data_IF_704236782188
#
_entry.id   IF_704236782188
#
_cell.length_a   1.000
_cell.length_b   1.000
_cell.length_c   1.000
_cell.angle_alpha   90.00
_cell.angle_beta   90.00
_cell.angle_gamma   90.00
#
_symmetry.space_group_name_H-M   'P 1'
#
loop_
_entity.id
_entity.type
_entity.pdbx_description
1 polymer ?
#
# COMPACT_ATOMS: atom_id res chain seq x y z
N UNK A 1 -42.20 -10.95 30.82
CA UNK A 1 -42.78 -12.57 29.98
C UNK A 1 -43.09 -11.96 28.75
N UNK A 2 -42.45 -11.28 27.71
CA UNK A 2 -43.17 -10.78 26.26
C UNK A 2 -42.05 -10.68 25.45
N UNK A 3 -40.77 -11.15 25.82
CA UNK A 3 -39.60 -11.36 24.57
C UNK A 3 -39.44 -12.76 24.11
N UNK A 4 -39.74 -13.45 24.66
CA UNK A 4 -39.55 -14.85 24.22
C UNK A 4 -40.49 -15.47 23.03
N UNK A 5 -41.66 -15.00 22.80
CA UNK A 5 -42.57 -15.45 21.92
C UNK A 5 -42.47 -14.24 20.37
N UNK A 6 -41.77 -13.38 20.58
CA UNK A 6 -41.32 -13.34 19.00
C UNK A 6 -39.89 -13.61 18.64
N UNK A 7 -39.73 -14.53 19.06
CA UNK A 7 -38.49 -15.38 18.19
C UNK A 7 -39.18 -16.40 17.80
N UNK A 8 -39.47 -17.03 18.43
CA UNK A 8 -40.05 -18.55 17.99
C UNK A 8 -41.37 -18.19 16.44
N UNK A 9 -42.02 -17.07 16.28
CA UNK A 9 -42.66 -17.29 14.89
C UNK A 9 -41.74 -16.62 13.57
N UNK A 10 -40.18 -16.93 14.44
CA UNK A 10 -39.64 -16.24 12.49
C UNK A 10 -38.90 -17.47 12.27
N UNK A 11 -39.05 -18.72 12.99
CA UNK A 11 -38.32 -19.47 12.48
C UNK A 11 -39.04 -20.83 11.96
N UNK A 12 -40.69 -20.69 12.58
CA UNK A 12 -41.76 -21.30 11.54
C UNK A 12 -41.99 -20.55 10.50
N UNK A 13 -41.70 -19.60 10.11
CA UNK A 13 -41.83 -18.95 8.57
C UNK A 13 -40.95 -19.65 7.58
N UNK A 14 -39.75 -19.81 7.21
CA UNK A 14 -38.59 -20.26 6.72
C UNK A 14 -38.81 -21.48 7.01
N UNK A 15 -39.18 -22.62 7.27
CA UNK A 15 -39.61 -23.92 7.10
C UNK A 15 -40.62 -23.90 6.56
N UNK A 16 -41.34 -23.58 6.71
CA UNK A 16 -42.96 -23.23 5.90
C UNK A 16 -42.58 -23.24 4.14
N UNK A 17 -41.59 -22.28 3.93
CA UNK A 17 -41.19 -21.70 2.37
C UNK A 17 -40.36 -23.04 1.91
N UNK A 18 -39.43 -24.22 2.50
CA UNK A 18 -39.02 -24.89 1.89
C UNK A 18 -39.14 -26.84 1.56
N UNK A 19 -40.55 -26.15 2.33
CA UNK A 19 -41.27 -27.34 2.16
C UNK A 19 -42.42 -27.48 0.79
N UNK A 20 -42.57 -26.25 -0.18
CA UNK A 20 -43.41 -26.26 -1.01
C UNK A 20 -42.77 -26.26 -2.25
N UNK A 21 -41.29 -26.84 -2.31
CA UNK A 21 -40.40 -27.10 -3.18
C UNK A 21 -40.05 -28.40 -3.77
N UNK A 22 -40.86 -29.47 -2.80
CA UNK A 22 -40.49 -30.89 -2.68
C UNK A 22 -41.61 -31.88 -3.96
N UNK A 23 -42.36 -31.49 -4.73
CA UNK A 23 -43.84 -32.19 -4.91
C UNK A 23 -43.94 -31.91 -6.46
N UNK A 24 -43.03 -32.19 -7.21
CA UNK A 24 -43.56 -32.50 -8.75
C UNK A 24 -42.14 -33.55 -9.92
N UNK A 25 -41.74 -34.56 -8.92
CA UNK A 25 -41.49 -35.79 -9.62
C UNK A 25 -42.44 -36.46 -11.15
N UNK A 26 -42.49 -36.22 -12.11
CA UNK A 26 -43.05 -37.23 -12.95
C UNK A 26 -42.02 -37.10 -14.31
N UNK A 27 -41.95 -38.71 -14.22
CA UNK A 27 -40.94 -39.55 -15.44
C UNK A 27 -41.37 -38.95 -16.65
N UNK A 28 -40.31 -38.76 -17.43
CA UNK A 28 -40.70 -39.16 -18.98
C UNK A 28 -39.21 -39.48 -19.35
N UNK A 29 -39.28 -40.96 -19.80
CA UNK A 29 -38.12 -42.07 -20.68
C UNK A 29 -37.25 -41.02 -21.72
N UNK A 30 -36.23 -41.44 -21.24
CA UNK A 30 -35.10 -41.98 -22.65
C UNK A 30 -35.30 -41.13 -24.11
N UNK A 31 -33.99 -40.39 -24.17
CA UNK A 31 -33.53 -40.35 -25.74
C UNK A 31 -32.15 -40.23 -25.55
N UNK A 32 -31.17 -41.32 -26.18
CA UNK A 32 -30.04 -40.97 -26.08
C UNK A 32 -29.72 -40.27 -27.34
N UNK A 33 -29.00 -39.28 -26.97
CA UNK A 33 -28.59 -37.80 -28.03
C UNK A 33 -27.60 -38.08 -27.92
N UNK A 34 -26.11 -38.18 -28.48
CA UNK A 34 -24.69 -37.99 -28.18
C UNK A 34 -24.90 -36.38 -28.49
N UNK A 35 -24.65 -35.33 -27.77
CA UNK A 35 -24.44 -34.15 -27.78
C UNK A 35 -22.59 -34.19 -27.85
N UNK A 36 -22.04 -33.74 -28.65
CA UNK A 36 -20.68 -33.14 -28.54
C UNK A 36 -20.64 -31.93 -27.48
N UNK A 37 -19.53 -32.32 -26.42
CA UNK A 37 -18.98 -31.27 -25.52
C UNK A 37 -18.98 -30.24 -26.09
N UNK A 38 -19.12 -28.46 -25.93
CA UNK A 38 -18.81 -27.35 -26.47
C UNK A 38 -17.11 -27.67 -25.23
N UNK A 39 -16.36 -27.70 -26.11
CA UNK A 39 -14.74 -27.86 -26.08
C UNK A 39 -14.77 -25.95 -25.10
N UNK A 40 -15.23 -25.32 -24.03
CA UNK A 40 -15.15 -24.30 -23.18
C UNK A 40 -13.56 -23.83 -23.43
N UNK A 41 -12.88 -22.81 -24.56
CA UNK A 41 -11.68 -22.81 -23.80
C UNK A 41 -11.45 -21.98 -22.55
N UNK A 42 -10.59 -23.29 -22.00
CA UNK A 42 -10.21 -22.52 -20.70
C UNK A 42 -9.46 -21.92 -20.88
N UNK A 43 -9.77 -19.98 -20.67
CA UNK A 43 -8.94 -18.88 -20.65
C UNK A 43 -8.36 -19.40 -19.68
N UNK A 44 -6.78 -19.46 -20.45
CA UNK A 44 -5.51 -19.32 -19.73
C UNK A 44 -5.13 -18.18 -18.89
N UNK A 45 -5.08 -17.98 -17.70
CA UNK A 45 -5.16 -17.27 -16.90
C UNK A 45 -3.86 -16.84 -17.26
N UNK A 46 -3.33 -16.18 -18.21
CA UNK A 46 -1.56 -15.43 -18.61
C UNK A 46 -1.61 -15.19 -17.32
N UNK A 47 0.67 -15.74 -17.53
CA UNK A 47 0.89 -14.99 -16.03
C UNK A 47 0.67 -13.86 -15.72
N UNK A 48 0.24 -13.99 -14.66
CA UNK A 48 0.35 -12.20 -14.00
C UNK A 48 0.81 -11.29 -13.69
N UNK A 49 0.56 -10.77 -14.38
CA UNK A 49 2.34 -9.70 -14.66
C UNK A 49 2.17 -9.27 -13.26
N UNK A 50 3.99 -9.94 -13.04
CA UNK A 50 4.70 -9.41 -11.49
C UNK A 50 4.48 -8.06 -11.30
N UNK A 51 3.91 -6.98 -11.07
CA UNK A 51 3.79 -6.27 -10.81
C UNK A 51 5.15 -5.33 -9.69
N UNK A 52 6.00 -4.93 -10.45
CA UNK A 52 7.46 -4.41 -9.77
C UNK A 52 6.76 -3.71 -8.38
N UNK A 53 7.64 -3.86 -7.46
CA UNK A 53 7.27 -3.68 -6.11
C UNK A 53 7.40 -2.26 -6.20
N UNK A 54 8.64 -1.52 -6.82
CA UNK A 54 8.94 -0.44 -7.26
C UNK A 54 9.12 0.27 -8.71
N UNK A 55 8.80 1.22 -8.82
CA UNK A 55 9.14 2.19 -10.03
C UNK A 55 10.03 3.23 -9.96
N UNK A 56 10.99 3.25 -10.84
CA UNK A 56 11.99 4.43 -10.41
C UNK A 56 12.22 5.25 -11.74
N UNK A 57 11.53 6.28 -11.63
CA UNK A 57 11.53 7.02 -12.85
C UNK A 57 13.20 8.01 -12.66
N UNK A 58 13.63 8.93 -14.09
CA UNK A 58 14.45 10.08 -13.91
C UNK A 58 13.45 11.30 -13.39
N UNK A 59 14.55 12.01 -12.67
CA UNK A 59 13.99 13.73 -12.46
C UNK A 59 15.20 13.97 -13.27
N UNK A 60 14.51 15.35 -13.17
CA UNK A 60 15.62 16.73 -14.13
C UNK A 60 16.82 16.60 -13.35
N UNK A 61 17.37 16.49 -12.20
CA UNK A 61 18.64 15.78 -11.53
C UNK A 61 18.90 14.50 -12.07
N UNK A 62 19.84 14.61 -12.73
CA UNK A 62 20.27 12.68 -13.13
C UNK A 62 21.03 12.07 -11.82
N UNK A 63 20.91 12.66 -11.17
CA UNK A 63 21.31 11.72 -9.20
C UNK A 63 20.31 11.73 -8.17
N UNK A 64 19.26 12.16 -8.79
CA UNK A 64 18.06 11.77 -8.08
C UNK A 64 16.75 11.09 -8.84
N UNK A 65 16.38 10.31 -8.15
CA UNK A 65 15.27 9.38 -8.81
C UNK A 65 14.34 9.78 -7.93
N UNK A 66 12.73 9.68 -9.07
CA UNK A 66 11.62 9.32 -8.16
C UNK A 66 10.98 8.31 -7.95
N UNK A 67 10.68 7.58 -6.88
CA UNK A 67 10.75 6.29 -6.18
C UNK A 67 9.18 6.64 -6.21
N UNK A 68 8.35 5.38 -6.75
CA UNK A 68 6.92 5.17 -6.48
C UNK A 68 7.03 3.55 -5.83
N UNK A 69 6.16 3.39 -4.76
CA UNK A 69 5.84 2.07 -4.37
C UNK A 69 4.92 1.86 -4.57
N UNK A 70 4.42 0.45 -4.28
CA UNK A 70 3.20 -0.31 -4.03
C UNK A 70 2.65 -0.44 -3.11
N UNK A 71 1.36 -0.21 -2.32
CA UNK A 71 0.98 -0.37 -0.99
C UNK A 71 1.55 -1.28 -0.72
N UNK A 72 1.55 -2.65 -1.16
CA UNK A 72 2.42 -3.87 -0.31
C UNK A 72 3.16 -3.72 -0.01
N UNK A 73 4.35 -3.19 -1.30
CA UNK A 73 5.92 -2.66 -1.14
C UNK A 73 6.18 -2.04 0.38
N UNK A 74 5.39 -0.79 -0.03
CA UNK A 74 5.07 0.02 1.47
C UNK A 74 5.24 -0.59 2.72
N UNK A 75 4.04 -0.86 2.51
CA UNK A 75 3.72 -2.32 4.08
C UNK A 75 5.05 -2.83 4.50
N UNK A 76 5.23 -3.70 3.66
CA UNK A 76 6.35 -4.60 3.61
C UNK A 76 7.69 -3.99 4.80
N UNK A 77 8.10 -2.87 3.68
CA UNK A 77 9.40 -2.00 4.16
C UNK A 77 8.45 -1.48 5.33
N UNK A 78 7.86 -1.24 6.01
CA UNK A 78 7.06 -0.29 7.24
C UNK A 78 8.00 0.60 7.19
N UNK A 79 7.17 1.67 5.68
CA UNK A 79 7.15 3.12 5.39
C UNK A 79 6.07 3.65 6.49
N UNK A 80 6.85 4.63 6.74
CA UNK A 80 6.07 5.64 7.80
C UNK A 80 6.33 7.11 7.32
N UNK A 81 5.66 7.92 7.40
CA UNK A 81 5.55 9.40 6.84
C UNK A 81 5.42 9.98 7.85
N UNK A 82 6.09 11.44 8.01
CA UNK A 82 6.05 12.16 9.41
C UNK A 82 6.13 13.04 8.41
N UNK A 83 6.00 14.41 9.55
CA UNK A 83 5.81 16.25 8.82
C UNK A 83 7.11 16.99 9.06
N UNK A 84 7.71 18.27 8.10
CA UNK A 84 8.63 18.82 8.95
C UNK A 84 7.67 20.05 10.00
N UNK A 85 8.58 19.57 10.92
CA UNK A 85 7.70 20.46 12.14
C UNK A 85 8.50 21.85 12.37
N UNK A 86 8.18 22.71 13.09
CA UNK A 86 8.86 24.03 13.64
C UNK A 86 8.85 23.92 15.42
N UNK A 87 10.35 24.15 15.80
CA UNK A 87 10.43 24.58 16.82
C UNK A 87 9.79 25.93 17.57
N UNK A 88 9.32 25.96 18.80
CA UNK A 88 9.07 27.84 19.28
C UNK A 88 10.14 28.80 18.79
N UNK A 89 11.00 28.55 18.18
CA UNK A 89 12.03 28.97 17.57
C UNK A 89 12.28 29.63 16.10
N UNK A 90 11.13 28.89 15.57
CA UNK A 90 10.97 28.96 14.46
C UNK A 90 11.93 27.76 13.56
N UNK A 91 13.17 26.92 14.03
CA UNK A 91 13.55 26.30 13.18
C UNK A 91 13.01 24.99 12.85
N UNK A 92 13.07 24.46 11.86
CA UNK A 92 12.14 23.12 11.22
C UNK A 92 13.43 22.23 12.11
N UNK A 93 11.92 20.95 12.06
CA UNK A 93 12.67 19.73 12.67
C UNK A 93 12.49 18.45 11.93
N UNK A 94 13.00 17.11 11.42
CA UNK A 94 12.80 16.37 11.30
C UNK A 94 13.43 15.16 12.23
N UNK A 95 12.16 13.71 11.73
CA UNK A 95 12.82 13.22 13.13
C UNK A 95 14.58 12.29 12.50
N UNK A 96 14.98 11.98 13.04
CA UNK A 96 16.72 11.42 13.07
C UNK A 96 16.09 10.31 11.95
N UNK A 97 15.59 8.75 11.64
CA UNK A 97 15.48 8.09 11.01
C UNK A 97 15.05 8.69 9.69
N UNK A 98 14.56 9.82 9.03
CA UNK A 98 14.41 10.81 8.32
C UNK A 98 15.48 10.92 7.41
N UNK A 99 16.52 11.08 7.80
CA UNK A 99 17.73 11.62 7.74
C UNK A 99 19.37 10.61 7.06
N UNK A 100 19.15 10.59 5.30
CA UNK A 100 20.25 9.95 5.01
C UNK A 100 21.47 10.78 4.72
N UNK A 101 22.52 10.21 4.95
CA UNK A 101 23.95 10.70 4.06
C UNK A 101 24.46 10.09 3.60
N UNK A 102 24.57 10.82 2.02
CA UNK A 102 25.26 9.95 0.84
C UNK A 102 26.69 9.81 1.33
N UNK A 103 27.47 8.60 0.04
CA UNK A 103 29.04 8.46 0.44
C UNK A 103 30.01 9.51 0.11
N UNK A 104 28.92 11.31 -0.25
CA UNK A 104 29.95 12.17 -0.56
C UNK A 104 29.92 13.21 0.95
N UNK A 105 29.20 12.46 2.18
CA UNK A 105 28.64 13.33 3.13
C UNK A 105 27.49 14.14 3.37
N UNK A 106 27.19 14.40 1.81
CA UNK A 106 25.70 15.59 1.83
C UNK A 106 24.65 14.63 2.94
N UNK A 107 23.73 15.57 3.37
CA UNK A 107 22.49 15.02 3.70
C UNK A 107 21.17 15.47 3.25
N UNK A 108 20.32 14.15 3.17
CA UNK A 108 18.89 14.28 2.49
C UNK A 108 18.04 13.89 3.18
N UNK A 109 16.86 14.04 2.90
CA UNK A 109 15.46 13.54 3.27
C UNK A 109 14.78 12.83 2.19
N UNK A 110 13.67 12.08 2.42
CA UNK A 110 12.68 11.85 1.05
C UNK A 110 11.83 12.27 1.27
N UNK A 111 11.35 13.33 0.26
CA UNK A 111 9.98 14.12 0.66
C UNK A 111 8.94 13.09 -0.26
N UNK A 112 7.61 13.09 0.36
CA UNK A 112 6.67 12.58 -0.09
C UNK A 112 5.61 13.50 -0.88
N UNK A 113 5.75 13.21 -2.74
CA UNK A 113 4.82 14.10 -3.06
C UNK A 113 3.96 14.19 -3.38
N UNK A 114 3.42 13.11 -3.66
CA UNK A 114 2.28 11.98 -3.52
C UNK A 114 2.37 10.90 -2.93
N UNK A 115 1.32 10.31 -2.79
CA UNK A 115 1.00 8.70 -2.32
C UNK A 115 2.27 7.79 -2.63
N UNK A 116 3.06 7.13 -1.30
CA UNK A 116 4.28 6.00 -1.53
C UNK A 116 5.13 6.70 -3.11
N UNK A 117 5.10 8.11 -2.88
CA UNK A 117 5.99 8.78 -4.07
C UNK A 117 7.09 9.23 -3.67
N UNK A 118 8.26 8.94 -3.72
CA UNK A 118 9.58 9.52 -2.93
C UNK A 118 10.63 10.66 -3.66
N UNK A 119 11.21 11.78 -3.36
CA UNK A 119 12.09 12.18 -4.00
C UNK A 119 13.23 12.83 -3.10
N UNK A 120 14.09 13.05 -3.28
CA UNK A 120 15.22 13.20 -2.15
C UNK A 120 15.21 14.64 -2.25
N UNK A 121 15.35 15.40 -1.20
CA UNK A 121 15.19 16.41 -0.46
C UNK A 121 16.34 16.46 -0.10
N UNK A 122 17.90 17.83 -0.63
CA UNK A 122 18.89 17.98 0.27
C UNK A 122 18.30 19.30 1.38
N UNK A 123 18.80 18.80 2.36
CA UNK A 123 19.08 19.48 3.81
C UNK A 123 20.34 19.78 4.30
N UNK A 124 20.36 20.29 5.30
CA UNK A 124 21.56 21.06 6.15
C UNK A 124 21.21 21.37 7.60
N UNK A 125 21.92 20.53 8.01
CA UNK A 125 21.75 19.96 9.87
C UNK A 125 22.45 20.88 10.31
N UNK A 126 21.32 21.49 11.49
CA UNK A 126 22.26 22.56 12.19
C UNK A 126 22.91 21.76 13.49
N UNK A 127 21.57 21.41 14.07
CA UNK A 127 22.12 19.97 15.62
C UNK A 127 21.25 18.87 15.50
N UNK A 128 21.58 18.06 16.15
CA UNK A 128 20.68 17.06 16.83
C UNK A 128 20.55 16.31 18.15
N UNK A 129 19.46 16.67 18.54
CA UNK A 129 19.40 16.44 19.98
C UNK A 129 17.65 14.97 19.64
N UNK A 130 19.16 14.40 20.33
CA UNK A 130 17.71 13.10 20.46
C UNK A 130 17.39 12.11 19.36
N UNK A 131 15.89 12.12 19.07
CA UNK A 131 15.58 11.64 17.73
C UNK A 131 15.28 13.02 16.86
N UNK A 132 15.59 14.16 17.19
CA UNK A 132 15.01 15.34 16.30
C UNK A 132 16.33 15.64 15.78
N UNK A 133 16.18 15.80 14.74
CA UNK A 133 17.29 17.15 13.60
C UNK A 133 16.72 17.58 13.53
N UNK A 134 17.63 19.20 14.23
CA UNK A 134 17.22 20.91 13.64
C UNK A 134 17.84 21.09 12.35
N UNK A 135 17.05 21.99 11.75
CA UNK A 135 17.35 22.02 10.12
C UNK A 135 18.16 23.36 10.09
N UNK A 136 19.24 24.05 9.24
CA UNK A 136 19.68 25.19 8.77
C UNK A 136 18.46 25.39 7.60
N UNK A 137 18.90 24.79 6.51
CA UNK A 137 18.04 24.61 5.39
C UNK A 137 17.59 23.05 5.02
N UNK A 138 16.33 23.11 3.99
CA UNK A 138 15.63 21.94 3.59
C UNK A 138 14.26 22.07 3.56
N UNK A 139 13.24 21.62 3.35
CA UNK A 139 11.70 20.87 2.74
C UNK A 139 10.94 22.53 3.72
N UNK A 140 10.15 22.71 3.37
CA UNK A 140 9.33 23.65 4.28
C UNK A 140 8.59 22.87 5.08
N UNK A 141 8.17 24.02 6.26
CA UNK A 141 7.25 23.21 7.21
C UNK A 141 5.81 22.88 6.71
N UNK A 142 5.40 21.78 7.15
CA UNK A 142 4.11 20.74 6.82
C UNK A 142 4.30 19.60 5.67
N UNK A 143 5.58 19.96 4.91
CA UNK A 143 6.20 19.30 3.90
C UNK A 143 5.93 17.33 4.23
N UNK A 144 5.44 16.50 3.94
CA UNK A 144 5.48 15.30 4.37
C UNK A 144 6.57 14.56 3.82
N UNK A 145 7.85 13.98 4.78
CA UNK A 145 8.79 13.40 4.98
C UNK A 145 8.68 11.55 5.37
N UNK A 146 9.66 10.70 4.70
CA UNK A 146 9.51 9.46 5.09
C UNK A 146 10.96 9.74 6.56
N UNK A 147 10.04 8.94 7.51
CA UNK A 147 10.10 8.27 9.24
C UNK A 147 11.14 6.94 9.21
N UNK A 148 10.39 6.17 8.29
CA UNK A 148 10.90 5.25 8.45
C UNK A 148 11.03 4.39 6.80
N UNK A 149 12.35 3.64 7.17
CA UNK A 149 12.23 2.64 5.78
C UNK A 149 13.26 3.53 4.65
N UNK A 150 13.94 4.47 5.14
CA UNK A 150 14.58 5.48 4.30
C UNK A 150 15.63 4.66 3.70
N UNK A 151 16.70 3.67 4.24
CA UNK A 151 17.77 2.50 3.80
C UNK A 151 17.09 1.93 2.40
N UNK A 152 16.18 1.22 2.62
CA UNK A 152 15.14 0.38 2.08
C UNK A 152 14.68 1.39 0.57
N UNK A 153 14.42 2.61 0.70
CA UNK A 153 14.32 3.02 -0.75
C UNK A 153 15.22 4.21 -1.04
N UNK A 154 16.18 3.96 -0.12
CA UNK A 154 17.29 4.15 -1.32
C UNK A 154 18.56 3.25 -1.84
N UNK A 155 18.45 1.95 -1.33
CA UNK A 155 18.49 0.91 -1.77
C UNK A 155 17.87 0.62 -2.97
N UNK A 156 16.47 1.12 -3.43
CA UNK A 156 15.89 0.91 -4.35
C UNK A 156 16.69 1.85 -5.65
N UNK A 157 16.15 3.00 -5.13
CA UNK A 157 17.04 3.91 -5.71
C UNK A 157 18.34 4.11 -6.89
N UNK A 158 19.16 3.25 -6.06
CA UNK A 158 20.52 3.29 -6.40
C UNK A 158 20.48 1.96 -7.08
N UNK A 159 19.09 0.78 -7.22
CA UNK A 159 19.48 -0.44 -7.84
C UNK A 159 20.53 -1.29 -7.06
N UNK A 160 20.74 -1.12 -5.88
CA UNK A 160 21.12 -2.09 -4.56
C UNK A 160 20.27 -3.14 -4.72
N UNK A 161 20.80 -4.59 -5.26
CA UNK A 161 20.63 -6.16 -5.26
C UNK A 161 19.24 -6.21 -6.31
N UNK A 162 20.09 -6.97 -7.13
CA UNK A 162 19.29 -8.22 -8.28
C UNK A 162 19.28 -9.38 -7.87
#
# INVERSE_FOLDING_TARGET
MTAARRFEGRQNREERLMARFNGLVVAVAASIACLAAPCIPALAAGPAAKIAPARVEATDDAKIKKITLTPKAAERLGILIDEVRVDPSGRRIVPYASVLYDLTGKTWVYISADPLTFVRGAVEIDTIKGDNVYLTDGPPTGTKVLAAGVPQVFGTEVKVGH
#
